data_IF_623014943673
#
_entry.id   IF_623014943673
#
_cell.length_a   1.000
_cell.length_b   1.000
_cell.length_c   1.000
_cell.angle_alpha   90.00
_cell.angle_beta   90.00
_cell.angle_gamma   90.00
#
_symmetry.space_group_name_H-M   'P 1'
#
loop_
_entity.id
_entity.type
_entity.pdbx_description
1 polymer ?
#
# COMPACT_ATOMS: atom_id res chain seq x y z
N UNK A 1 66.74 27.54 -33.92
CA UNK A 1 65.80 27.98 -34.42
C UNK A 1 64.65 27.89 -33.44
N UNK A 2 64.43 29.03 -32.47
CA UNK A 2 63.54 29.05 -31.50
C UNK A 2 62.22 29.60 -32.40
N UNK A 3 61.35 29.00 -32.69
CA UNK A 3 60.09 29.14 -33.08
C UNK A 3 59.36 30.63 -32.21
N UNK A 4 59.29 31.64 -32.21
CA UNK A 4 58.14 32.56 -31.63
C UNK A 4 56.99 32.65 -31.14
N UNK A 5 56.65 32.07 -29.91
CA UNK A 5 55.16 31.62 -29.43
C UNK A 5 54.22 32.68 -30.07
N UNK A 6 54.11 33.51 -30.68
CA UNK A 6 53.56 34.43 -31.97
C UNK A 6 53.36 33.58 -33.13
N UNK A 7 54.17 33.14 -33.54
CA UNK A 7 54.50 32.59 -34.58
C UNK A 7 53.16 31.03 -34.72
N UNK A 8 53.63 30.62 -33.49
CA UNK A 8 52.49 29.36 -33.02
C UNK A 8 50.87 29.99 -32.70
N UNK A 9 50.87 31.16 -32.39
CA UNK A 9 49.24 31.35 -31.98
C UNK A 9 49.01 32.18 -33.60
N UNK A 10 49.53 32.47 -34.37
CA UNK A 10 48.96 32.92 -35.56
C UNK A 10 48.31 31.49 -36.11
N UNK A 11 49.63 30.41 -36.39
CA UNK A 11 49.29 29.53 -37.16
C UNK A 11 48.19 29.16 -36.88
N UNK A 12 47.66 29.24 -35.54
CA UNK A 12 46.51 28.60 -34.43
C UNK A 12 45.04 29.01 -34.77
N UNK A 13 45.27 30.78 -34.90
CA UNK A 13 44.09 31.20 -35.67
C UNK A 13 43.02 30.69 -36.81
N UNK A 14 42.15 30.15 -36.11
CA UNK A 14 40.93 29.52 -36.56
C UNK A 14 40.14 30.92 -37.69
N UNK A 15 40.81 31.40 -39.06
CA UNK A 15 39.79 32.47 -39.35
C UNK A 15 38.67 32.16 -39.94
N UNK A 16 37.72 32.34 -39.49
CA UNK A 16 35.98 31.91 -39.47
C UNK A 16 35.78 32.27 -41.15
N UNK A 17 35.67 31.08 -42.09
CA UNK A 17 35.32 31.57 -43.43
C UNK A 17 34.35 31.99 -43.41
N UNK A 18 33.79 32.84 -44.60
CA UNK A 18 32.68 33.84 -44.72
C UNK A 18 31.76 32.74 -44.50
N UNK A 19 31.92 31.51 -45.44
CA UNK A 19 30.98 30.09 -45.21
C UNK A 19 30.01 29.69 -44.49
N UNK A 20 31.47 29.88 -43.35
CA UNK A 20 30.77 29.32 -41.77
C UNK A 20 30.15 30.37 -40.85
N UNK A 21 30.25 31.74 -41.28
CA UNK A 21 29.33 32.70 -40.93
C UNK A 21 28.09 32.88 -41.79
N UNK A 22 28.02 32.55 -43.04
CA UNK A 22 26.70 32.35 -43.81
C UNK A 22 25.90 31.07 -43.37
N UNK A 23 26.77 29.77 -42.75
CA UNK A 23 26.45 28.71 -42.03
C UNK A 23 25.39 28.96 -40.66
N UNK A 24 26.33 30.47 -39.78
CA UNK A 24 25.68 30.41 -38.29
C UNK A 24 24.49 31.53 -38.75
N UNK A 25 24.35 32.06 -39.84
CA UNK A 25 23.20 32.67 -40.24
C UNK A 25 22.29 32.25 -40.72
N UNK A 26 22.10 30.75 -40.25
CA UNK A 26 20.70 29.51 -41.11
C UNK A 26 20.46 29.20 -39.66
N UNK A 27 21.05 29.53 -38.50
CA UNK A 27 20.71 28.68 -37.11
C UNK A 27 19.20 29.53 -36.49
N UNK A 28 17.91 29.05 -37.14
CA UNK A 28 17.33 29.92 -36.58
C UNK A 28 16.42 29.40 -34.78
N UNK A 29 17.00 30.49 -34.25
CA UNK A 29 16.77 30.66 -32.92
C UNK A 29 15.35 30.58 -32.66
N UNK A 30 14.35 30.97 -33.10
CA UNK A 30 13.09 31.16 -33.13
C UNK A 30 12.31 29.22 -33.25
N UNK A 31 12.85 28.49 -34.30
CA UNK A 31 12.25 27.53 -34.67
C UNK A 31 13.16 26.48 -33.55
N UNK A 32 14.16 26.79 -33.38
CA UNK A 32 14.86 25.89 -31.83
C UNK A 32 13.89 25.97 -30.28
N UNK A 33 13.90 27.39 -30.37
CA UNK A 33 13.11 27.49 -29.53
C UNK A 33 11.99 27.34 -29.15
N UNK A 34 10.77 26.93 -30.24
CA UNK A 34 9.49 26.88 -30.44
C UNK A 34 9.77 25.02 -30.24
N UNK A 35 10.41 23.94 -30.74
CA UNK A 35 11.26 22.57 -30.32
C UNK A 35 11.39 22.69 -29.14
N UNK A 36 12.37 23.62 -27.96
CA UNK A 36 12.62 23.46 -26.91
C UNK A 36 11.02 23.50 -26.26
N UNK A 37 10.51 24.28 -27.00
CA UNK A 37 9.01 24.33 -25.61
C UNK A 37 7.93 23.60 -26.34
N UNK A 38 7.59 23.09 -27.43
CA UNK A 38 7.37 21.74 -27.48
C UNK A 38 7.81 20.64 -26.61
N UNK A 39 8.85 20.32 -26.14
CA UNK A 39 9.91 18.97 -26.14
C UNK A 39 9.59 19.16 -24.84
N UNK A 40 9.26 20.76 -23.98
CA UNK A 40 8.85 20.64 -22.32
C UNK A 40 7.22 21.11 -22.24
N UNK A 41 6.36 21.22 -23.19
CA UNK A 41 5.43 20.92 -23.05
C UNK A 41 4.36 19.32 -23.24
N UNK A 42 5.27 18.25 -24.11
CA UNK A 42 5.34 17.31 -24.00
C UNK A 42 6.09 16.48 -23.08
N UNK A 43 7.22 16.71 -22.28
CA UNK A 43 7.46 16.32 -20.94
C UNK A 43 6.35 16.73 -19.91
N UNK A 44 5.74 17.45 -20.01
CA UNK A 44 5.05 18.19 -18.84
C UNK A 44 3.37 17.62 -19.23
N UNK A 45 3.32 17.51 -20.19
CA UNK A 45 1.92 16.35 -20.88
C UNK A 45 2.33 14.88 -20.10
N UNK A 46 3.77 14.10 -20.32
CA UNK A 46 4.38 13.24 -20.26
C UNK A 46 3.84 12.84 -18.40
N UNK A 47 4.56 14.12 -17.81
CA UNK A 47 4.84 13.97 -16.50
C UNK A 47 2.76 13.63 -15.41
N UNK A 48 2.08 14.75 -16.17
CA UNK A 48 0.56 14.69 -15.82
C UNK A 48 0.19 13.70 -15.92
N UNK A 49 -0.14 13.08 -17.00
CA UNK A 49 -0.30 11.18 -17.63
C UNK A 49 0.16 10.49 -16.62
N UNK A 50 1.47 10.66 -15.99
CA UNK A 50 1.97 9.64 -15.12
C UNK A 50 1.54 9.78 -13.49
N UNK A 51 1.43 10.93 -13.49
CA UNK A 51 0.13 11.42 -11.90
C UNK A 51 -1.00 11.15 -12.23
N UNK A 52 -1.18 10.75 -13.22
CA UNK A 52 -2.95 10.30 -13.19
C UNK A 52 -3.30 9.11 -13.28
N UNK A 53 -2.27 8.45 -13.46
CA UNK A 53 -2.18 7.13 -14.29
C UNK A 53 -1.97 6.38 -12.47
N UNK A 54 -1.06 7.05 -11.50
CA UNK A 54 -0.50 6.94 -10.33
C UNK A 54 -1.84 6.91 -9.26
N UNK A 55 -2.28 8.22 -9.92
CA UNK A 55 -3.87 8.45 -8.94
C UNK A 55 -4.80 7.83 -8.84
N UNK A 56 -4.86 6.71 -10.05
CA UNK A 56 -5.93 5.63 -10.26
C UNK A 56 -5.20 4.40 -9.84
N UNK A 57 -4.06 4.33 -10.09
CA UNK A 57 -4.08 2.92 -9.22
C UNK A 57 -3.75 3.25 -7.76
N UNK A 58 -3.37 4.59 -7.47
CA UNK A 58 -3.71 4.46 -5.36
C UNK A 58 -5.28 4.27 -4.72
N UNK A 59 -6.23 4.69 -6.04
CA UNK A 59 -7.81 4.65 -5.47
C UNK A 59 -8.02 3.60 -5.50
N UNK A 60 -7.37 2.73 -6.83
CA UNK A 60 -8.32 1.25 -7.49
C UNK A 60 -7.22 0.09 -6.27
N UNK A 61 -6.15 0.51 -5.52
CA UNK A 61 -5.32 -0.07 -4.26
C UNK A 61 -6.51 0.17 -3.14
N UNK A 62 -6.91 1.73 -2.92
CA UNK A 62 -7.89 2.06 -1.34
C UNK A 62 -9.26 1.44 -1.52
N UNK A 63 -9.93 0.96 -2.72
CA UNK A 63 -10.96 0.22 -3.21
C UNK A 63 -10.88 -1.38 -3.10
N UNK A 64 -10.20 -2.01 -3.26
CA UNK A 64 -9.53 -3.25 -3.27
C UNK A 64 -9.19 -3.72 -1.73
N UNK A 65 -7.99 -2.89 -1.02
CA UNK A 65 -8.05 -2.63 0.16
C UNK A 65 -9.03 -2.81 1.25
N UNK A 66 -10.49 -1.74 0.54
CA UNK A 66 -11.78 -1.51 1.55
C UNK A 66 -12.92 -3.69 1.02
N UNK A 67 -12.70 -3.81 0.21
CA UNK A 67 -13.09 -4.83 -0.26
C UNK A 67 -12.95 -5.82 0.90
N UNK A 68 -11.49 -6.35 0.66
CA UNK A 68 -10.91 -7.44 1.48
C UNK A 68 -11.09 -7.28 2.67
N UNK A 69 -11.08 -6.33 3.33
CA UNK A 69 -11.07 -5.68 5.29
C UNK A 69 -12.50 -5.75 5.37
N UNK A 70 -13.52 -5.45 4.47
CA UNK A 70 -14.65 -5.93 4.55
C UNK A 70 -15.35 -7.09 4.74
N UNK A 71 -14.71 -8.22 3.54
CA UNK A 71 -15.15 -9.62 3.67
C UNK A 71 -14.10 -10.29 4.66
N UNK A 72 -13.34 -9.88 4.72
CA UNK A 72 -12.66 -10.66 6.44
C UNK A 72 -13.39 -10.26 7.59
N UNK A 73 -14.36 -8.98 7.97
CA UNK A 73 -15.07 -8.93 8.93
C UNK A 73 -16.33 -9.81 8.54
N UNK A 74 -16.52 -10.07 7.24
CA UNK A 74 -17.99 -10.98 7.30
C UNK A 74 -18.01 -12.19 6.80
N UNK A 75 -16.50 -13.17 7.03
CA UNK A 75 -16.34 -14.46 7.46
C UNK A 75 -16.93 -14.47 8.89
N UNK A 76 -17.77 -15.67 8.90
CA UNK A 76 -18.13 -16.51 10.19
C UNK A 76 -17.87 -16.18 11.08
N UNK A 77 -16.76 -16.76 10.96
CA UNK A 77 -15.20 -17.34 12.08
C UNK A 77 -14.59 -15.93 12.44
N UNK A 78 -14.93 -15.14 11.86
CA UNK A 78 -14.52 -13.63 12.19
C UNK A 78 -14.68 -13.04 13.57
N UNK A 79 -15.78 -13.24 14.35
CA UNK A 79 -15.87 -13.10 15.77
C UNK A 79 -15.24 -13.64 16.66
N UNK A 80 -15.00 -15.22 16.42
CA UNK A 80 -14.88 -16.12 17.49
C UNK A 80 -13.34 -15.64 17.20
N UNK A 81 -12.71 -15.78 16.19
CA UNK A 81 -11.31 -15.49 16.02
C UNK A 81 -10.51 -13.96 16.93
N UNK A 82 -11.91 -13.12 16.86
CA UNK A 82 -11.40 -11.82 17.52
C UNK A 82 -11.66 -12.39 19.06
N UNK A 83 -12.41 -12.99 19.57
CA UNK A 83 -12.83 -13.06 21.06
C UNK A 83 -11.53 -14.17 21.22
N UNK A 84 -11.45 -14.92 20.79
CA UNK A 84 -10.01 -15.53 21.24
C UNK A 84 -8.52 -14.54 21.02
N UNK A 85 -8.65 -13.52 20.05
CA UNK A 85 -7.62 -12.39 20.31
C UNK A 85 -7.75 -11.60 22.08
N UNK A 86 -9.00 -11.39 22.62
CA UNK A 86 -8.79 -10.52 23.23
C UNK A 86 -8.80 -11.47 24.61
N UNK A 87 -9.36 -12.67 24.55
CA UNK A 87 -9.04 -13.63 25.76
C UNK A 87 -8.08 -14.25 25.67
N UNK A 88 -7.06 -13.73 24.59
CA UNK A 88 -5.76 -15.04 25.11
C UNK A 88 -4.48 -13.73 26.26
N UNK A 89 -4.67 -14.77 27.04
CA UNK A 89 -3.43 -14.52 28.20
C UNK A 89 -2.49 -13.95 28.22
N UNK A 90 -1.46 -13.69 27.19
CA UNK A 90 -0.70 -13.38 26.64
C UNK A 90 -0.52 -11.71 26.66
N UNK A 91 -2.01 -10.91 26.33
CA UNK A 91 -2.42 -9.56 26.35
C UNK A 91 -1.76 -9.25 27.96
N UNK A 92 -1.79 -10.24 29.07
CA UNK A 92 -1.68 -9.83 29.88
C UNK A 92 -0.24 -10.34 31.00
N UNK A 93 0.79 -11.02 30.22
CA UNK A 93 1.76 -11.38 30.44
C UNK A 93 2.90 -11.92 29.31
N UNK A 94 4.09 -11.01 29.76
CA UNK A 94 5.32 -10.49 28.37
C UNK A 94 6.28 -12.16 28.59
N UNK A 95 5.43 -13.43 28.46
CA UNK A 95 6.24 -14.95 28.07
C UNK A 95 5.48 -15.06 26.82
N UNK A 96 6.47 -15.06 25.97
CA UNK A 96 6.16 -15.75 24.50
C UNK A 96 6.29 -17.00 24.66
N UNK A 97 5.19 -18.04 24.51
CA UNK A 97 4.95 -18.79 24.28
C UNK A 97 3.15 -19.44 23.92
N UNK A 98 2.17 -18.46 24.08
CA UNK A 98 1.56 -18.58 23.50
C UNK A 98 0.91 -17.59 22.56
N UNK A 99 0.00 -18.44 21.64
CA UNK A 99 0.16 -18.22 20.27
C UNK A 99 -0.69 -17.46 19.95
N UNK A 100 -0.71 -16.00 19.69
CA UNK A 100 -1.35 -15.12 19.35
C UNK A 100 -2.54 -15.59 17.98
N UNK A 101 -4.13 -15.26 18.60
CA UNK A 101 -4.78 -15.49 17.41
C UNK A 101 -4.36 -14.70 16.54
N UNK A 102 -3.57 -15.14 14.86
CA UNK A 102 -3.17 -14.75 13.85
C UNK A 102 -4.33 -13.85 13.03
N UNK A 103 -5.52 -14.79 12.87
CA UNK A 103 -6.74 -14.47 12.04
C UNK A 103 -7.13 -13.53 13.01
N UNK A 104 -7.49 -13.50 14.48
CA UNK A 104 -8.15 -12.06 15.07
C UNK A 104 -7.46 -10.96 15.15
N UNK A 105 -6.40 -11.31 14.70
CA UNK A 105 -5.54 -9.86 14.12
C UNK A 105 -5.74 -9.45 12.85
N UNK A 106 -6.12 -10.03 12.31
CA UNK A 106 -6.16 -9.92 10.95
C UNK A 106 -7.67 -9.09 10.77
N UNK A 107 -8.70 -9.86 11.50
CA UNK A 107 -10.15 -9.22 11.32
C UNK A 107 -9.55 -7.89 12.55
N UNK A 108 -8.99 -8.18 13.34
CA UNK A 108 -9.00 -6.60 14.39
C UNK A 108 -8.37 -5.04 13.23
N UNK A 109 -7.45 -5.91 12.65
CA UNK A 109 -6.71 -4.65 11.35
C UNK A 109 -7.75 -4.24 10.48
N UNK A 110 -8.08 -5.18 9.87
CA UNK A 110 -9.52 -4.91 8.90
C UNK A 110 -10.67 -3.87 9.64
N UNK A 111 -10.82 -4.61 10.78
CA UNK A 111 -11.89 -3.14 11.60
C UNK A 111 -10.86 -1.74 11.40
N UNK A 112 -9.87 -1.70 11.90
CA UNK A 112 -8.98 -0.22 12.72
C UNK A 112 -8.93 0.01 11.15
N UNK A 113 -8.60 -0.63 9.91
CA UNK A 113 -8.49 0.20 8.76
C UNK A 113 -9.84 0.90 8.05
N UNK A 114 -11.27 -0.12 8.39
CA UNK A 114 -12.67 1.02 7.97
C UNK A 114 -13.16 1.90 8.95
N UNK A 115 -12.77 1.99 10.13
CA UNK A 115 -12.83 3.35 11.05
C UNK A 115 -12.01 3.87 10.70
N UNK A 116 -10.75 3.94 9.36
CA UNK A 116 -9.65 5.12 8.85
C UNK A 116 -8.79 4.98 10.24
N UNK A 117 -8.37 4.19 10.84
CA UNK A 117 -7.12 4.00 11.68
C UNK A 117 -6.18 3.15 11.46
N UNK A 118 -5.33 3.94 10.47
CA UNK A 118 -4.65 3.90 9.07
C UNK A 118 -3.23 3.38 9.83
N UNK A 119 -2.76 3.94 10.64
CA UNK A 119 -1.38 3.65 11.23
C UNK A 119 -1.24 2.19 12.28
N UNK A 120 -2.79 2.53 13.22
CA UNK A 120 -3.22 0.74 14.19
C UNK A 120 -2.92 -0.40 13.21
N UNK A 121 -4.23 -0.32 11.91
CA UNK A 121 -4.16 -1.10 10.74
C UNK A 121 -3.12 -1.58 10.99
N UNK A 122 -1.87 -0.45 10.26
CA UNK A 122 -0.41 -1.21 9.22
C UNK A 122 0.33 -2.03 10.55
N UNK A 123 -0.07 -1.63 12.31
CA UNK A 123 1.03 -2.09 12.70
C UNK A 123 0.42 -3.78 13.25
N UNK A 124 -1.05 -3.70 13.19
CA UNK A 124 -1.56 -5.08 13.23
C UNK A 124 -0.90 -5.65 12.14
N UNK A 125 -1.59 -5.67 11.21
CA UNK A 125 -1.34 -6.29 9.86
C UNK A 125 0.30 -6.78 9.24
N UNK A 126 1.36 -5.78 10.12
CA UNK A 126 2.42 -6.27 10.28
C UNK A 126 3.08 -7.50 10.97
N UNK A 127 2.09 -7.39 12.33
CA UNK A 127 2.10 -8.38 13.36
C UNK A 127 1.45 -9.95 12.43
N UNK A 128 0.32 -9.50 12.03
CA UNK A 128 0.15 -10.65 11.19
C UNK A 128 0.51 -11.14 10.30
N UNK A 129 1.48 -10.53 9.16
CA UNK A 129 2.15 -11.09 8.02
C UNK A 129 3.99 -11.27 8.36
N UNK A 130 4.11 -10.89 10.31
CA UNK A 130 5.57 -11.59 10.68
C UNK A 130 4.92 -12.78 10.73
N UNK A 131 4.03 -13.20 11.64
CA UNK A 131 3.51 -14.69 11.86
C UNK A 131 3.29 -15.55 10.74
N UNK A 132 3.10 -15.16 9.00
CA UNK A 132 3.31 -15.56 7.81
C UNK A 132 1.73 -15.60 7.44
N UNK A 133 0.84 -14.62 7.73
CA UNK A 133 -0.38 -14.75 7.08
C UNK A 133 -0.80 -13.98 5.84
N UNK A 134 -0.58 -14.28 5.01
CA UNK A 134 -0.65 -14.16 3.31
C UNK A 134 -1.58 -12.99 3.22
N UNK A 135 -3.11 -12.84 3.77
CA UNK A 135 -3.85 -11.53 3.63
C UNK A 135 -3.54 -10.99 4.12
N UNK A 136 -2.65 -10.65 5.40
CA UNK A 136 -2.43 -9.40 5.89
C UNK A 136 -1.10 -8.77 5.25
N UNK A 137 -0.17 -9.63 4.86
CA UNK A 137 1.18 -9.19 3.61
C UNK A 137 0.11 -8.38 2.36
N UNK A 138 -0.83 -9.48 2.14
CA UNK A 138 -1.54 -8.84 0.84
C UNK A 138 -2.41 -6.88 0.88
N UNK A 139 -2.94 -7.09 2.07
CA UNK A 139 -3.07 -6.07 2.89
C UNK A 139 -2.17 -4.61 3.17
N UNK A 140 -0.92 -5.20 3.10
CA UNK A 140 -0.08 -4.11 3.63
C UNK A 140 0.71 -3.93 2.13
N UNK A 141 0.72 -4.39 1.22
CA UNK A 141 1.03 -4.16 -0.19
C UNK A 141 -0.28 -3.26 -0.82
N UNK A 142 -1.38 -3.57 -0.98
CA UNK A 142 -2.30 -2.70 -1.06
C UNK A 142 -2.58 -1.39 -0.72
N UNK A 143 -2.03 -1.09 1.43
CA UNK A 143 -1.70 -0.38 1.96
C UNK A 143 -0.77 1.33 0.93
N UNK A 144 0.36 0.05 0.65
CA UNK A 144 1.87 0.80 0.41
C UNK A 144 1.64 1.66 -1.27
N UNK A 145 0.72 0.61 -1.94
CA UNK A 145 0.69 0.99 -2.78
C UNK A 145 -0.72 2.13 -3.48
N UNK A 146 -1.42 2.47 -2.20
CA UNK A 146 -2.06 3.63 -2.00
C UNK A 146 -1.55 4.79 -2.03
N UNK A 147 -0.20 4.58 -1.09
CA UNK A 147 0.80 5.80 -0.67
C UNK A 147 1.60 5.81 -1.58
N UNK A 148 1.77 5.16 -3.20
CA UNK A 148 2.65 5.53 -3.73
C UNK A 148 3.98 4.71 -3.04
N UNK A 149 3.89 3.92 -2.19
CA UNK A 149 5.40 3.70 -1.66
C UNK A 149 5.51 2.29 -2.16
N UNK A 150 5.80 2.26 -3.91
CA UNK A 150 6.47 1.13 -4.83
C UNK A 150 7.03 0.28 -4.10
N UNK A 151 7.91 0.34 -3.51
CA UNK A 151 9.43 -0.47 -3.10
C UNK A 151 8.58 -1.39 -2.19
N UNK A 152 8.14 -0.74 -0.68
CA UNK A 152 7.18 -1.56 0.16
C UNK A 152 6.22 -2.73 -0.49
N UNK A 153 5.08 -1.41 -1.42
CA UNK A 153 4.44 -2.40 -1.78
C UNK A 153 4.67 -3.84 -2.45
N UNK A 154 6.30 -4.14 -3.17
CA UNK A 154 6.67 -5.00 -3.68
C UNK A 154 7.53 -5.96 -2.69
N UNK A 155 7.88 -5.22 -1.58
CA UNK A 155 8.35 -6.18 -0.69
C UNK A 155 7.18 -7.20 -0.12
N UNK A 156 6.14 -6.50 0.42
CA UNK A 156 4.59 -7.26 0.91
C UNK A 156 4.27 -7.95 -0.18
N UNK A 157 4.04 -7.25 -1.21
CA UNK A 157 3.25 -8.46 -2.57
C UNK A 157 4.41 -9.58 -2.68
N UNK A 158 5.55 -9.70 -2.51
CA UNK A 158 6.54 -11.25 -2.60
C UNK A 158 6.56 -11.79 -1.43
N UNK A 159 5.90 -11.05 0.19
CA UNK A 159 5.98 -12.25 1.40
C UNK A 159 4.48 -12.78 1.11
N UNK A 160 3.26 -12.03 0.48
CA UNK A 160 2.44 -12.58 0.38
C UNK A 160 2.30 -13.62 -0.46
N UNK A 161 3.75 -13.57 -1.44
CA UNK A 161 3.74 -14.83 -2.48
C UNK A 161 4.32 -16.10 -1.96
N UNK A 162 5.65 -15.55 -1.05
CA UNK A 162 6.35 -16.87 -0.73
C UNK A 162 5.48 -17.50 -0.08
N UNK A 163 5.17 -18.92 -0.35
CA UNK A 163 4.96 -20.68 0.42
C UNK A 163 5.67 -20.73 1.37
N UNK A 164 5.39 -20.36 2.40
CA UNK A 164 6.30 -20.25 3.65
C UNK A 164 5.60 -21.91 4.04
N UNK A 165 6.76 -22.98 4.21
CA UNK A 165 6.25 -24.44 4.23
C UNK A 165 5.27 -24.14 5.73
N UNK A 166 4.10 -24.36 6.09
CA UNK A 166 3.38 -24.91 6.84
C UNK A 166 4.07 -25.61 7.49
N UNK A 167 4.61 -25.94 8.79
CA UNK A 167 4.70 -27.25 9.38
C UNK A 167 3.72 -28.76 8.51
N UNK A 168 4.10 -29.49 8.07
CA UNK A 168 3.74 -31.01 7.27
C UNK A 168 1.68 -30.34 7.22
N UNK A 169 1.28 -30.67 6.18
CA UNK A 169 0.21 -30.86 6.04
C UNK A 169 -0.42 -29.72 4.68
N UNK A 170 0.02 -30.03 3.23
CA UNK A 170 0.09 -29.50 2.26
C UNK A 170 -1.51 -28.64 2.00
N UNK A 171 -2.10 -28.01 2.26
CA UNK A 171 -2.90 -26.92 0.77
C UNK A 171 -1.96 -26.64 -0.28
N UNK A 172 -2.32 -27.12 -1.32
CA UNK A 172 -2.00 -26.33 -2.23
C UNK A 172 -2.48 -24.62 -2.21
N UNK A 173 -1.13 -23.80 -2.47
CA UNK A 173 -1.64 -22.61 -2.08
C UNK A 173 -2.05 -21.95 -3.40
N UNK A 174 -2.81 -20.91 -4.08
CA UNK A 174 -2.91 -20.46 -5.10
C UNK A 174 -2.03 -19.41 -5.02
N UNK A 175 -1.79 -19.00 -6.46
CA UNK A 175 -0.82 -17.93 -6.33
C UNK A 175 -1.62 -16.69 -6.18
N UNK A 176 -0.69 -15.49 -5.20
CA UNK A 176 -1.76 -14.50 -5.31
C UNK A 176 -1.96 -13.50 -6.06
N UNK A 177 -1.43 -13.49 -7.10
CA UNK A 177 -2.11 -12.83 -8.69
C UNK A 177 -3.06 -14.13 -9.28
N UNK A 178 -4.25 -13.84 -8.77
CA UNK A 178 -5.43 -14.45 -9.31
C UNK A 178 -6.53 -14.54 -7.96
N UNK A 179 -5.68 -15.27 -7.10
CA UNK A 179 -6.40 -15.59 -5.99
C UNK A 179 -7.15 -14.74 -5.24
N UNK A 180 -6.80 -13.30 -5.40
CA UNK A 180 -7.14 -11.77 -4.44
C UNK A 180 -8.38 -11.55 -5.61
N UNK A 181 -7.99 -11.41 -6.60
CA UNK A 181 -8.71 -11.25 -8.12
C UNK A 181 -10.09 -12.12 -7.67
N UNK A 182 -10.01 -13.52 -7.81
CA UNK A 182 -10.76 -14.55 -7.53
C UNK A 182 -11.89 -13.72 -6.19
N UNK A 183 -11.18 -13.92 -5.19
CA UNK A 183 -11.68 -13.28 -3.98
C UNK A 183 -12.57 -12.04 -4.22
N UNK A 184 -11.89 -11.40 -4.82
CA UNK A 184 -12.61 -10.07 -5.50
C UNK A 184 -13.86 -9.96 -5.91
N UNK A 185 -14.13 -10.82 -6.69
CA UNK A 185 -15.30 -11.19 -7.25
C UNK A 185 -16.36 -12.61 -6.32
N UNK A 186 -15.71 -13.06 -5.56
CA UNK A 186 -16.22 -14.06 -4.51
C UNK A 186 -17.02 -13.36 -3.73
N UNK A 187 -16.04 -12.21 -2.95
CA UNK A 187 -16.67 -10.93 -2.26
C UNK A 187 -17.72 -10.48 -2.73
N UNK A 188 -18.16 -10.05 -4.06
CA UNK A 188 -19.26 -9.47 -4.73
C UNK A 188 -20.49 -10.61 -4.75
N UNK A 189 -20.11 -11.53 -5.34
CA UNK A 189 -21.14 -12.37 -5.20
C UNK A 189 -21.89 -12.77 -3.80
N UNK A 190 -21.16 -13.15 -2.87
CA UNK A 190 -21.58 -13.44 -1.45
C UNK A 190 -21.86 -12.07 -0.87
N UNK A 191 -21.65 -10.96 -1.25
CA UNK A 191 -22.69 -9.91 -0.75
C UNK A 191 -24.16 -9.81 -1.61
N UNK A 192 -23.98 -10.37 -2.76
CA UNK A 192 -25.66 -10.04 -3.24
C UNK A 192 -26.96 -10.35 -2.31
N UNK A 193 -26.42 -11.32 -1.61
CA UNK A 193 -27.62 -12.10 -0.56
C UNK A 193 -27.78 -11.56 1.26
N UNK A 194 -26.49 -11.13 1.00
CA UNK A 194 -26.02 -10.13 2.62
C UNK A 194 -25.65 -8.68 2.52
N UNK A 195 -26.67 -7.92 3.05
CA UNK A 195 -26.32 -6.12 3.32
C UNK A 195 -24.87 -6.01 3.83
N UNK A 196 -23.98 -5.54 3.12
CA UNK A 196 -22.92 -5.30 3.72
C UNK A 196 -23.06 -4.36 4.85
N UNK A 197 -22.20 -5.03 5.72
CA UNK A 197 -21.96 -4.33 7.05
C UNK A 197 -21.43 -3.30 6.88
N UNK A 198 -22.19 -1.99 6.72
CA UNK A 198 -21.44 -0.56 7.21
C UNK A 198 -20.96 -0.87 8.75
N UNK A 199 -19.61 -0.92 8.90
CA UNK A 199 -19.45 -0.94 10.59
C UNK A 199 -20.58 -0.02 11.22
N UNK A 200 -21.20 -0.62 12.25
CA UNK A 200 -21.92 -0.20 12.93
C UNK A 200 -21.63 0.64 14.16
N UNK A 201 -22.07 2.10 13.85
CA UNK A 201 -21.81 3.05 14.72
C UNK A 201 -21.23 2.88 15.87
N UNK A 202 -22.01 1.97 16.83
CA UNK A 202 -21.51 1.22 17.65
C UNK A 202 -20.38 0.81 17.80
N UNK A 203 -19.74 0.14 16.83
CA UNK A 203 -17.77 -0.31 16.97
C UNK A 203 -17.41 0.57 16.51
N UNK A 204 -17.79 1.52 15.80
CA UNK A 204 -16.72 3.05 15.49
C UNK A 204 -16.85 3.54 16.55
N UNK A 205 -18.06 3.66 17.21
CA UNK A 205 -17.67 4.90 18.98
C UNK A 205 -16.80 4.10 19.99
N UNK A 206 -16.68 2.29 19.69
CA UNK A 206 -16.17 1.41 20.33
C UNK A 206 -14.27 1.77 20.35
N UNK A 207 -14.15 1.37 18.91
CA UNK A 207 -12.86 1.83 18.40
C UNK A 207 -12.52 3.66 18.62
N UNK A 208 -12.97 4.26 18.98
CA UNK A 208 -12.66 5.81 19.18
C UNK A 208 -12.66 6.08 20.55
N UNK A 209 -13.01 5.11 21.12
CA UNK A 209 -12.83 5.25 22.90
C UNK A 209 -11.98 4.26 22.78
N UNK A 210 -11.26 3.17 22.11
CA UNK A 210 -10.08 2.50 22.36
C UNK A 210 -8.54 3.39 22.08
N UNK A 211 -9.19 4.27 21.25
CA UNK A 211 -7.84 5.11 20.65
C UNK A 211 -7.27 6.21 21.72
N UNK A 212 -9.14 6.84 22.20
CA UNK A 212 -8.88 7.62 23.37
C UNK A 212 -8.01 7.68 24.39
N UNK A 213 -8.07 5.82 25.00
CA UNK A 213 -7.41 5.55 26.21
C UNK A 213 -5.75 5.23 25.99
N UNK A 214 -5.27 5.08 24.23
CA UNK A 214 -3.92 4.06 24.11
C UNK A 214 -2.96 5.15 24.29
N UNK A 215 -1.74 4.79 24.97
CA UNK A 215 -0.77 5.56 25.48
C UNK A 215 -0.15 6.18 24.49
N UNK A 216 0.17 6.30 22.97
CA UNK A 216 0.73 6.69 22.14
C UNK A 216 -0.20 7.62 21.31
N UNK A 217 -0.76 8.79 22.13
CA UNK A 217 -1.42 10.03 21.78
C UNK A 217 -2.83 9.16 20.80
N UNK A 218 -3.61 8.32 21.04
CA UNK A 218 -4.10 7.73 20.28
C UNK A 218 -3.81 7.17 18.96
N UNK A 219 -2.19 7.04 18.76
CA UNK A 219 -2.18 7.03 17.04
C UNK A 219 -2.14 5.54 16.92
N UNK A 220 -1.53 4.68 18.02
CA UNK A 220 -1.79 2.85 18.06
C UNK A 220 -2.70 2.54 19.11
N UNK A 221 -3.72 1.98 18.59
CA UNK A 221 -4.63 1.50 19.30
C UNK A 221 -3.69 -0.53 19.74
N UNK A 222 -3.55 -0.36 20.63
CA UNK A 222 -2.97 -1.50 21.00
C UNK A 222 -3.09 -2.88 21.62
N UNK A 223 -4.38 -2.40 22.39
CA UNK A 223 -4.88 -3.64 22.80
C UNK A 223 -6.76 -3.73 22.60
N UNK A 224 -6.93 -4.78 21.94
CA UNK A 224 -8.30 -4.93 21.98
C UNK A 224 -9.15 -5.21 23.44
N UNK A 225 -10.46 -5.02 23.53
CA UNK A 225 -10.87 -5.35 24.47
C UNK A 225 -12.50 -6.33 24.18
N UNK A 226 -12.72 -6.43 25.56
CA UNK A 226 -13.98 -8.04 25.47
C UNK A 226 -15.20 -7.04 24.93
N UNK A 227 -15.18 -5.93 25.37
CA UNK A 227 -16.48 -4.87 25.18
C UNK A 227 -16.62 -5.12 23.27
N UNK A 228 -15.16 -4.74 22.88
CA UNK A 228 -15.23 -4.49 20.62
C UNK A 228 -15.81 -5.76 20.58
N UNK A 229 -15.12 -6.85 21.39
CA UNK A 229 -15.40 -8.51 20.61
C UNK A 229 -17.08 -8.94 20.60
N UNK A 230 -18.02 -8.38 21.87
CA UNK A 230 -19.00 -8.90 21.98
C UNK A 230 -19.96 -7.72 21.14
N UNK A 231 -19.30 -6.64 20.66
CA UNK A 231 -20.10 -5.94 19.38
C UNK A 231 -19.83 -6.12 18.12
N UNK A 232 -18.85 -6.75 17.74
CA UNK A 232 -18.27 -7.40 16.44
C UNK A 232 -19.28 -8.85 16.26
N UNK A 233 -19.09 -9.90 17.68
CA UNK A 233 -20.30 -10.95 17.50
C UNK A 233 -21.57 -10.09 17.31
N UNK A 234 -22.28 -9.20 18.28
CA UNK A 234 -23.50 -8.97 17.75
C UNK A 234 -23.53 -8.29 16.16
N UNK A 235 -23.12 -8.04 15.88
CA UNK A 235 -22.73 -7.27 14.16
C UNK A 235 -23.01 -8.66 13.28
N UNK A 236 -22.27 -9.45 13.48
CA UNK A 236 -22.19 -10.49 12.65
C UNK A 236 -23.58 -11.52 12.59
N UNK A 237 -23.86 -11.52 13.71
CA UNK A 237 -25.48 -11.93 14.38
C UNK A 237 -26.14 -12.01 13.05
N UNK A 238 -26.37 -10.56 13.02
CA UNK A 238 -27.24 -10.09 12.42
C UNK A 238 -27.78 -10.04 10.64
#
# INVERSE_FOLDING_TARGET
MTVRIDDLLDAARITPTHAAASAASRFDVGAALRRLAADVAAARAAATAAADRGASEAEQARQRLRRISQWVLDQPDAADHFARLVDDPAASRQTAEEQLDIEGTVVFAALLYLTERLESAQFWWQLAAGAGHRTAAYCLHLLHLRLGEERESRHWLNEASQERPALAGARVVPPVEGFYQVLEVFARYTRRDRPAIRVPASLEAEVERLAACSPHDGRIVVRPDRRLAERLHDAASH
#
